data_IF_870047905325
#
_entry.id   IF_870047905325
#
_cell.length_a   1.000
_cell.length_b   1.000
_cell.length_c   1.000
_cell.angle_alpha   90.00
_cell.angle_beta   90.00
_cell.angle_gamma   90.00
#
_symmetry.space_group_name_H-M   'P 1'
#
loop_
_entity.id
_entity.type
_entity.pdbx_description
1 polymer ?
#
# COMPACT_ATOMS: atom_id res chain seq x y z
N UNK A 1 -22.79 -10.90 0.36
CA UNK A 1 -22.87 -9.13 -0.26
C UNK A 1 -22.78 -9.18 -1.61
N UNK A 2 -23.35 -8.54 -2.52
CA UNK A 2 -22.61 -8.44 -3.73
C UNK A 2 -21.65 -7.43 -4.27
N UNK A 3 -20.61 -7.85 -4.94
CA UNK A 3 -19.88 -7.30 -5.23
C UNK A 3 -19.96 -5.55 -5.53
N UNK A 4 -18.62 -4.76 -5.28
CA UNK A 4 -19.16 -4.12 -5.70
C UNK A 4 -18.48 -3.15 -7.22
N UNK A 5 -18.97 -2.68 -8.24
CA UNK A 5 -18.71 -2.41 -9.53
C UNK A 5 -17.80 -1.41 -9.10
N UNK A 6 -16.72 -1.65 -9.72
CA UNK A 6 -15.85 -0.32 -10.46
C UNK A 6 -15.59 -0.25 -11.82
N UNK A 7 -16.39 -0.80 -12.92
CA UNK A 7 -16.13 -0.95 -13.91
C UNK A 7 -16.37 0.92 -14.21
N UNK A 8 -15.56 1.73 -15.30
CA UNK A 8 -15.44 2.56 -15.37
C UNK A 8 -14.95 3.94 -15.05
N UNK A 9 -15.18 3.46 -13.54
CA UNK A 9 -14.00 3.86 -12.46
C UNK A 9 -12.40 4.37 -12.57
N UNK A 10 -12.57 5.70 -12.52
CA UNK A 10 -10.62 6.64 -12.96
C UNK A 10 -9.73 5.95 -11.21
N UNK A 11 -8.85 5.53 -11.11
CA UNK A 11 -8.20 5.39 -10.09
C UNK A 11 -6.62 5.49 -10.30
N UNK A 12 -6.28 6.20 -9.40
CA UNK A 12 -4.77 6.80 -9.07
C UNK A 12 -4.07 5.37 -8.01
N UNK A 13 -2.99 5.05 -9.30
CA UNK A 13 -2.07 3.67 -8.47
C UNK A 13 -0.94 4.29 -8.02
N UNK A 14 -0.21 4.75 -6.80
CA UNK A 14 1.25 5.22 -6.40
C UNK A 14 1.65 4.02 -6.26
N UNK A 15 2.73 4.41 -6.85
CA UNK A 15 3.91 2.58 -6.96
C UNK A 15 3.11 1.61 -7.34
N UNK A 16 2.77 1.82 -8.64
CA UNK A 16 2.68 0.78 -10.11
C UNK A 16 3.43 0.33 -10.79
N UNK A 17 4.65 0.44 -10.42
CA UNK A 17 6.11 0.15 -11.58
C UNK A 17 6.49 -0.65 -11.51
N UNK A 18 6.50 -2.06 -10.60
CA UNK A 18 6.71 -2.76 -9.86
C UNK A 18 6.42 -3.78 -9.39
N UNK A 19 6.28 -4.93 -8.95
CA UNK A 19 5.72 -5.63 -8.00
C UNK A 19 4.26 -5.68 -7.82
N UNK A 20 3.90 -5.80 -6.74
CA UNK A 20 2.32 -5.85 -6.04
C UNK A 20 1.56 -4.43 -7.12
N UNK A 21 2.37 -3.25 -7.26
CA UNK A 21 1.08 -2.33 -7.98
C UNK A 21 1.32 -2.88 -9.60
N UNK A 22 2.20 -3.40 -10.05
CA UNK A 22 2.39 -3.59 -11.31
C UNK A 22 1.07 -4.50 -11.52
N UNK A 23 1.08 -5.81 -11.24
CA UNK A 23 0.25 -6.59 -10.89
C UNK A 23 -1.30 -6.44 -10.45
N UNK A 24 -1.31 -5.36 -9.67
CA UNK A 24 -3.07 -4.61 -9.36
C UNK A 24 -3.42 -4.18 -10.50
N UNK A 25 -2.11 -3.43 -11.18
CA UNK A 25 -2.85 -2.33 -12.26
C UNK A 25 -3.44 -3.38 -13.09
N UNK A 26 -3.09 -4.92 -13.64
CA UNK A 26 -3.22 -5.79 -14.56
C UNK A 26 -4.57 -6.05 -14.52
N UNK A 27 -5.01 -6.53 -13.07
CA UNK A 27 -6.40 -6.81 -12.24
C UNK A 27 -7.38 -5.73 -12.47
N UNK A 28 -6.53 -4.41 -11.97
CA UNK A 28 -8.14 -3.17 -12.51
C UNK A 28 -8.54 -3.42 -13.82
N UNK A 29 -7.14 -3.10 -14.55
CA UNK A 29 -7.26 -2.79 -15.81
C UNK A 29 -8.30 -3.52 -16.79
N UNK A 30 -8.14 -5.23 -16.46
CA UNK A 30 -9.39 -6.39 -16.91
C UNK A 30 -10.44 -6.07 -16.69
N UNK A 31 -10.88 -5.47 -15.72
CA UNK A 31 -12.25 -5.51 -15.00
C UNK A 31 -12.90 -3.92 -15.19
N UNK A 32 -12.12 -3.14 -16.31
CA UNK A 32 -12.83 -2.04 -17.11
C UNK A 32 -12.37 -1.07 -16.04
N UNK A 33 -11.18 -0.72 -14.89
CA UNK A 33 -11.31 0.49 -14.40
C UNK A 33 -10.15 1.03 -14.78
N UNK A 34 -10.31 2.56 -15.84
CA UNK A 34 -9.34 3.48 -16.21
C UNK A 34 -8.42 3.66 -14.90
N UNK A 35 -7.17 3.32 -15.47
CA UNK A 35 -5.67 3.37 -14.16
C UNK A 35 -4.70 4.62 -14.02
N UNK A 36 -4.21 5.07 -13.59
CA UNK A 36 -3.09 6.22 -13.84
C UNK A 36 -2.22 5.88 -12.72
N UNK A 37 -1.06 5.28 -13.17
CA UNK A 37 -0.17 4.23 -12.95
C UNK A 37 1.09 5.61 -12.68
N UNK A 38 1.55 5.46 -11.57
CA UNK A 38 2.86 6.28 -10.94
C UNK A 38 3.70 5.60 -10.55
N UNK A 39 4.91 5.88 -10.70
CA UNK A 39 5.91 5.60 -9.78
C UNK A 39 7.25 6.89 -10.42
N UNK A 40 8.30 6.53 -9.83
CA UNK A 40 9.96 7.81 -10.42
C UNK A 40 10.37 7.42 -11.57
N UNK A 41 9.93 5.89 -12.04
CA UNK A 41 10.16 5.74 -13.32
C UNK A 41 9.48 5.22 -14.62
N UNK A 42 9.56 5.80 -15.40
CA UNK A 42 9.12 6.82 -16.51
C UNK A 42 8.23 5.72 -17.41
N UNK A 43 9.95 4.78 -18.06
CA UNK A 43 10.11 4.13 -18.81
C UNK A 43 9.50 2.54 -18.31
N UNK A 44 9.35 2.33 -16.79
CA UNK A 44 8.68 0.78 -16.56
C UNK A 44 7.01 1.45 -16.28
N UNK A 45 6.78 2.71 -16.07
CA UNK A 45 5.24 3.21 -16.24
C UNK A 45 4.87 2.56 -18.13
N UNK A 46 5.85 3.26 -18.61
CA UNK A 46 4.98 3.58 -20.01
C UNK A 46 5.24 1.55 -20.84
N UNK A 47 6.45 0.94 -20.21
CA UNK A 47 6.25 -0.51 -20.53
C UNK A 47 4.99 -0.96 -19.98
N UNK A 48 4.32 -0.70 -18.62
CA UNK A 48 3.10 -0.96 -18.08
C UNK A 48 2.09 -1.40 -18.97
N UNK A 49 1.85 0.45 -19.07
CA UNK A 49 0.35 1.13 -19.74
C UNK A 49 0.45 0.23 -21.15
N UNK A 50 1.32 -0.11 -21.98
CA UNK A 50 1.42 -0.50 -22.81
C UNK A 50 1.05 -1.83 -22.85
N UNK A 51 1.14 -3.08 -21.67
CA UNK A 51 1.11 -4.23 -21.50
C UNK A 51 -0.48 -3.99 -21.32
N UNK A 52 -1.61 -3.07 -20.82
CA UNK A 52 -2.47 -2.90 -19.91
C UNK A 52 -3.65 -2.89 -21.38
N UNK A 53 -4.99 -4.02 -20.85
CA UNK A 53 -6.16 -4.02 -22.15
C UNK A 53 -7.03 -2.64 -22.29
N UNK A 54 -6.54 -2.23 -20.96
CA UNK A 54 -7.49 -1.26 -20.68
C UNK A 54 -7.17 0.17 -20.94
N UNK A 55 -8.21 1.20 -20.55
CA UNK A 55 -7.58 2.84 -20.50
C UNK A 55 -6.53 2.87 -19.53
N UNK A 56 -5.59 3.47 -20.04
CA UNK A 56 -4.37 3.79 -18.68
C UNK A 56 -3.08 4.74 -19.16
N UNK A 57 -2.62 5.93 -18.15
CA UNK A 57 -1.78 6.56 -18.45
C UNK A 57 -0.97 6.49 -17.58
N UNK A 58 0.19 7.41 -18.15
CA UNK A 58 1.41 7.29 -16.59
C UNK A 58 1.48 8.64 -16.27
N UNK A 59 1.76 8.61 -14.84
CA UNK A 59 2.54 10.38 -14.30
C UNK A 59 3.08 9.70 -13.68
N UNK A 60 4.26 10.37 -13.49
CA UNK A 60 5.62 10.13 -12.93
C UNK A 60 4.94 11.03 -11.20
N UNK A 61 5.53 10.04 -10.28
CA UNK A 61 5.73 10.93 -9.17
C UNK A 61 6.66 10.43 -7.61
N UNK A 62 7.48 11.17 -7.47
CA UNK A 62 8.35 11.04 -5.75
C UNK A 62 7.34 11.51 -4.93
N UNK A 63 6.72 10.85 -4.23
CA UNK A 63 6.34 11.01 -3.01
C UNK A 63 6.68 11.29 -1.56
N UNK A 64 8.32 11.23 -2.01
CA UNK A 64 9.38 11.79 -0.99
C UNK A 64 9.27 13.29 -0.91
N UNK A 65 9.09 13.97 -2.39
CA UNK A 65 9.18 15.81 -2.73
C UNK A 65 7.13 16.44 -2.97
N UNK A 66 7.43 17.04 -2.17
CA UNK A 66 5.82 18.06 -2.02
C UNK A 66 5.72 18.70 -3.54
N UNK A 67 6.82 19.16 -3.96
CA UNK A 67 6.51 20.06 -5.49
C UNK A 67 6.47 18.72 -6.33
N UNK A 68 6.46 17.48 -6.34
CA UNK A 68 6.45 16.41 -7.23
C UNK A 68 5.26 16.25 -6.79
N UNK A 69 4.46 16.03 -5.90
CA UNK A 69 3.05 15.47 -5.30
C UNK A 69 2.12 16.32 -5.99
N UNK A 70 2.60 17.54 -5.46
CA UNK A 70 1.55 18.53 -6.59
C UNK A 70 1.32 18.68 -7.72
N UNK A 71 2.65 19.02 -8.25
CA UNK A 71 2.17 18.76 -9.77
C UNK A 71 1.27 17.34 -10.16
N UNK A 72 2.11 16.35 -9.25
CA UNK A 72 1.16 14.82 -9.83
C UNK A 72 -0.29 14.87 -10.11
N UNK A 73 -0.58 15.60 -8.54
CA UNK A 73 -2.17 15.77 -8.49
C UNK A 73 -2.79 16.49 -9.24
N UNK A 74 -2.32 18.01 -9.63
CA UNK A 74 -2.76 18.51 -10.09
C UNK A 74 -3.06 17.87 -12.09
N UNK A 75 -2.22 17.10 -12.25
CA UNK A 75 -2.35 16.71 -13.61
C UNK A 75 -3.11 15.19 -13.83
N UNK A 76 -2.83 14.75 -12.74
CA UNK A 76 -4.28 13.55 -12.54
C UNK A 76 -5.48 13.96 -12.50
N UNK A 77 -5.74 15.18 -11.50
CA UNK A 77 -7.04 15.63 -11.65
C UNK A 77 -8.27 14.86 -11.24
N UNK A 78 -9.62 14.81 -11.26
CA UNK A 78 -10.38 13.99 -10.68
C UNK A 78 -10.26 12.50 -10.89
N UNK A 79 -10.45 11.52 -9.91
CA UNK A 79 -10.50 10.32 -9.95
C UNK A 79 -11.71 9.75 -8.59
N UNK A 80 -12.01 8.58 -9.29
CA UNK A 80 -12.55 7.89 -8.49
C UNK A 80 -12.09 7.23 -7.11
N UNK A 81 -10.90 6.93 -7.14
CA UNK A 81 -9.88 6.22 -5.81
C UNK A 81 -8.83 6.37 -6.41
N UNK A 82 -8.28 5.78 -5.28
CA UNK A 82 -6.44 6.38 -4.79
C UNK A 82 -5.98 4.80 -4.34
N UNK A 83 -4.98 3.86 -4.69
CA UNK A 83 -4.44 3.01 -4.18
C UNK A 83 -3.43 3.87 -4.01
N UNK A 84 -2.83 3.32 -2.47
CA UNK A 84 -0.93 3.74 -1.97
C UNK A 84 -0.48 2.56 -1.96
N UNK A 85 0.81 2.31 -2.88
CA UNK A 85 1.61 1.03 -2.63
C UNK A 85 2.84 1.20 -3.08
N UNK A 86 3.37 2.88 -3.10
CA UNK A 86 4.83 2.82 -2.80
C UNK A 86 5.51 2.77 -1.51
N UNK A 87 6.69 2.02 -1.45
CA UNK A 87 7.24 1.69 -0.22
C UNK A 87 8.90 1.16 -0.86
N UNK A 88 9.69 1.30 0.26
CA UNK A 88 11.41 1.04 0.18
C UNK A 88 11.28 0.76 1.60
N UNK A 89 12.58 -0.81 1.61
CA UNK A 89 12.90 -1.32 2.74
C UNK A 89 14.01 -1.81 2.71
N UNK A 90 14.56 -1.57 4.18
CA UNK A 90 15.85 -1.67 4.73
C UNK A 90 16.12 -2.09 5.26
N UNK A 91 16.47 -3.61 5.55
CA UNK A 91 16.66 -4.61 7.00
C UNK A 91 17.88 -3.87 7.77
N UNK A 92 17.38 -3.24 9.22
CA UNK A 92 18.74 -3.21 9.62
C UNK A 92 18.07 -2.86 11.67
N UNK A 93 18.81 -3.20 12.57
CA UNK A 93 18.88 -3.83 13.85
C UNK A 93 19.16 -2.03 14.61
N UNK A 94 18.26 -2.61 16.26
CA UNK A 94 18.71 -1.04 16.71
C UNK A 94 20.22 -1.03 17.21
N UNK A 95 21.13 -2.29 16.66
CA UNK A 95 22.56 -2.01 17.06
C UNK A 95 23.52 -1.88 15.96
N UNK A 96 22.95 -1.81 14.72
CA UNK A 96 23.79 -0.64 13.93
C UNK A 96 22.72 -0.19 12.71
N UNK A 97 22.58 0.91 13.64
CA UNK A 97 21.49 1.78 13.37
C UNK A 97 21.67 2.62 11.82
N UNK A 98 21.17 2.72 10.88
CA UNK A 98 21.47 3.48 10.11
C UNK A 98 20.08 4.37 9.31
N UNK A 99 20.50 5.41 9.66
CA UNK A 99 20.17 6.86 10.06
C UNK A 99 19.08 7.14 8.56
N UNK A 100 19.95 7.42 7.38
CA UNK A 100 19.50 7.50 6.38
C UNK A 100 18.44 6.61 5.93
N UNK A 101 18.53 5.37 6.17
CA UNK A 101 17.91 4.21 5.32
C UNK A 101 16.46 4.30 6.44
N UNK A 102 16.74 4.58 7.93
CA UNK A 102 15.81 4.85 8.47
C UNK A 102 14.48 5.99 8.09
N UNK A 103 14.90 7.15 7.97
CA UNK A 103 14.37 8.45 7.67
C UNK A 103 13.86 8.06 6.45
N UNK A 104 14.34 7.43 5.30
CA UNK A 104 13.80 7.09 3.92
C UNK A 104 12.79 6.40 4.47
N UNK A 105 12.70 5.47 4.66
CA UNK A 105 11.23 4.30 5.18
C UNK A 105 10.22 5.35 5.54
N UNK A 106 10.22 6.16 6.84
CA UNK A 106 9.67 7.02 7.01
C UNK A 106 8.76 7.85 6.24
N UNK A 107 9.69 8.51 5.68
CA UNK A 107 9.09 9.91 4.43
C UNK A 107 8.77 9.45 3.18
N UNK A 108 9.14 8.04 2.67
CA UNK A 108 8.57 7.45 1.63
C UNK A 108 7.17 6.52 2.01
N UNK A 109 7.36 5.81 2.61
CA UNK A 109 6.27 4.67 3.36
C UNK A 109 5.22 5.04 4.05
N UNK A 110 5.12 6.37 4.88
CA UNK A 110 4.66 6.93 5.55
C UNK A 110 3.93 8.56 5.10
N UNK A 111 5.21 9.11 5.15
CA UNK A 111 4.84 10.93 5.49
C UNK A 111 4.43 11.13 3.50
N UNK A 112 5.09 10.50 3.04
CA UNK A 112 5.23 10.53 1.28
C UNK A 112 3.22 9.96 0.84
N UNK A 113 2.78 8.73 2.12
CA UNK A 113 1.22 9.08 1.43
C UNK A 113 0.16 10.01 2.52
N UNK A 114 0.51 10.41 3.34
CA UNK A 114 0.40 12.35 4.25
C UNK A 114 0.19 13.00 3.02
N UNK A 115 1.56 13.41 2.34
CA UNK A 115 1.45 14.49 1.28
C UNK A 115 0.38 14.46 0.43
N UNK A 116 0.31 12.70 -0.39
CA UNK A 116 -0.64 12.52 -1.33
C UNK A 116 -1.86 12.33 -1.06
N UNK A 117 -2.40 12.30 0.00
CA UNK A 117 -3.35 11.91 0.63
C UNK A 117 -4.25 13.56 0.79
N UNK A 118 -3.38 14.61 1.40
CA UNK A 118 -3.42 16.03 1.39
C UNK A 118 -3.88 16.69 0.33
N UNK A 119 -3.77 16.14 -1.25
CA UNK A 119 -4.06 16.75 -2.28
C UNK A 119 -4.98 16.03 -2.75
N UNK A 120 -5.37 14.42 -2.50
CA UNK A 120 -6.62 14.01 -3.07
C UNK A 120 -7.80 14.07 -2.02
N UNK A 121 -7.53 14.25 -0.89
CA UNK A 121 -9.32 14.48 0.27
C UNK A 121 -9.70 15.35 -0.05
N UNK A 122 -9.06 16.97 -0.62
CA UNK A 122 -10.22 17.55 -0.54
C UNK A 122 -11.52 17.57 -1.41
N UNK A 123 -11.34 16.91 -2.43
CA UNK A 123 -11.50 16.29 -3.57
C UNK A 123 -13.10 15.24 -3.21
N UNK A 124 -12.72 14.39 -2.55
CA UNK A 124 -13.06 13.60 -2.36
C UNK A 124 -14.49 13.80 -1.01
N UNK A 125 -14.27 14.94 -0.17
CA UNK A 125 -15.13 15.19 1.07
C UNK A 125 -15.91 16.24 0.38
N UNK A 126 -15.27 17.40 -0.43
CA UNK A 126 -16.29 17.91 -1.18
C UNK A 126 -17.72 17.32 -1.89
N UNK A 127 -16.91 15.91 -2.83
CA UNK A 127 -18.03 15.07 -3.46
C UNK A 127 -18.84 14.12 -2.45
N UNK A 128 -18.23 14.13 -1.35
CA UNK A 128 -18.67 13.29 -0.44
C UNK A 128 -18.55 11.90 -1.43
N UNK A 129 -17.39 11.48 -2.14
CA UNK A 129 -17.46 10.33 -2.71
C UNK A 129 -15.81 9.82 -2.93
N UNK A 130 -15.43 8.55 -2.94
CA UNK A 130 -14.08 8.83 -2.86
C UNK A 130 -13.78 7.00 -2.50
N UNK A 131 -12.45 6.25 -2.73
CA UNK A 131 -12.25 5.10 -2.35
C UNK A 131 -10.41 5.48 -2.21
N UNK A 132 -10.00 5.10 -1.09
CA UNK A 132 -8.87 4.87 -0.41
C UNK A 132 -8.61 4.07 -0.02
N UNK A 133 -7.36 2.82 -1.09
CA UNK A 133 -6.77 1.96 -0.47
C UNK A 133 -5.51 2.00 0.46
N UNK A 134 -5.18 1.63 1.10
CA UNK A 134 -3.85 1.92 1.77
C UNK A 134 -3.25 0.40 2.16
N UNK A 135 -1.78 0.34 1.34
CA UNK A 135 -1.04 -0.76 1.93
C UNK A 135 -0.01 -0.38 2.91
N UNK A 136 -0.74 -1.39 4.01
CA UNK A 136 0.62 -1.58 4.98
C UNK A 136 1.38 -2.76 5.14
N UNK A 137 1.06 -3.62 6.09
CA UNK A 137 2.16 -4.62 6.15
C UNK A 137 1.54 -5.54 7.32
N UNK A 138 1.81 -7.07 7.63
CA UNK A 138 1.40 -7.71 8.76
C UNK A 138 2.92 -7.11 9.51
N UNK A 139 4.17 -6.95 9.39
CA UNK A 139 5.03 -5.99 10.07
C UNK A 139 4.03 -5.31 10.73
N UNK A 140 3.15 -4.42 10.69
CA UNK A 140 2.68 -2.95 10.94
C UNK A 140 2.14 -3.20 12.33
N UNK A 141 1.89 -4.55 12.47
CA UNK A 141 0.86 -5.41 13.78
C UNK A 141 2.05 -5.27 15.13
N UNK A 142 2.82 -5.31 14.99
CA UNK A 142 3.77 -5.16 16.08
C UNK A 142 5.15 -5.24 16.36
N UNK A 143 6.22 -4.83 17.15
CA UNK A 143 7.30 -4.26 16.35
C UNK A 143 8.29 -5.57 16.07
N UNK A 144 9.05 -5.58 15.01
CA UNK A 144 10.21 -6.96 14.80
C UNK A 144 11.52 -6.68 14.83
N UNK A 145 12.29 -7.60 14.94
CA UNK A 145 13.78 -7.38 15.26
C UNK A 145 13.92 -7.11 13.50
N UNK A 146 15.13 -6.35 13.69
CA UNK A 146 15.80 -5.78 12.13
C UNK A 146 15.11 -5.56 11.15
N UNK A 147 13.65 -4.81 11.67
CA UNK A 147 13.06 -4.24 10.74
C UNK A 147 12.41 -2.93 11.33
N UNK A 148 13.23 -2.21 11.86
CA UNK A 148 12.81 -1.29 13.20
C UNK A 148 12.27 -0.13 12.42
N UNK A 149 12.45 0.34 11.11
CA UNK A 149 12.20 1.69 10.00
C UNK A 149 11.10 1.35 9.35
N UNK A 150 11.13 0.41 9.14
CA UNK A 150 9.91 -0.37 7.59
C UNK A 150 8.73 -0.94 8.58
N UNK A 151 9.18 -1.57 10.07
CA UNK A 151 8.13 -1.71 10.99
C UNK A 151 6.96 -0.80 11.59
N UNK A 152 8.30 0.52 12.10
CA UNK A 152 7.52 1.75 12.73
C UNK A 152 6.50 2.27 11.25
N UNK A 153 6.75 2.81 10.46
CA UNK A 153 6.27 2.95 9.00
C UNK A 153 4.94 2.56 8.27
N UNK A 154 5.18 1.17 8.73
CA UNK A 154 3.85 0.04 8.40
C UNK A 154 2.94 0.09 9.50
N UNK A 155 3.38 0.27 10.78
CA UNK A 155 1.99 0.79 12.28
C UNK A 155 1.61 1.85 12.03
N UNK A 156 2.38 2.98 11.43
CA UNK A 156 2.06 4.57 11.27
C UNK A 156 1.10 4.17 10.15
N UNK A 157 1.08 3.49 9.07
CA UNK A 157 0.28 3.25 7.96
C UNK A 157 -1.11 2.46 8.27
N UNK A 158 -0.73 1.65 8.49
CA UNK A 158 -2.13 0.90 9.50
C UNK A 158 -3.10 1.65 10.53
N UNK A 159 -2.80 2.71 11.29
CA UNK A 159 -2.90 3.45 12.26
C UNK A 159 -3.70 4.69 11.53
N UNK A 160 -3.11 5.10 10.50
CA UNK A 160 -3.37 6.34 9.47
C UNK A 160 -4.57 5.62 8.56
N UNK A 161 -5.03 4.69 8.09
CA UNK A 161 -6.22 3.98 7.93
C UNK A 161 -7.56 3.93 8.59
N UNK A 162 -6.83 2.97 9.74
CA UNK A 162 -7.74 3.17 10.88
C UNK A 162 -8.33 5.04 11.43
N UNK A 163 -7.48 5.64 11.64
CA UNK A 163 -8.15 7.07 11.57
C UNK A 163 -8.85 7.61 10.89
N UNK A 164 -8.31 7.37 9.41
CA UNK A 164 -9.39 7.62 8.36
C UNK A 164 -10.97 6.73 8.03
N UNK A 165 -11.04 5.50 8.33
CA UNK A 165 -12.06 5.09 8.56
C UNK A 165 -13.02 5.61 9.60
N UNK A 166 -12.60 5.52 10.86
CA UNK A 166 -13.20 6.03 12.17
C UNK A 166 -14.01 7.47 11.93
N UNK A 167 -13.27 8.07 11.05
CA UNK A 167 -13.74 9.67 10.79
C UNK A 167 -14.66 9.39 9.85
N UNK A 168 -14.72 8.78 8.65
CA UNK A 168 -15.18 8.46 7.52
C UNK A 168 -16.50 7.36 7.31
N UNK A 169 -16.37 6.98 8.21
CA UNK A 169 -17.48 5.83 8.23
C UNK A 169 -18.64 5.77 7.80
N UNK A 170 -19.49 7.57 7.82
CA UNK A 170 -21.00 7.77 7.54
C UNK A 170 -21.18 8.52 6.52
N UNK A 171 -20.00 8.50 5.77
CA UNK A 171 -19.92 9.45 4.42
C UNK A 171 -19.65 8.21 3.32
N UNK A 172 -20.03 9.07 2.57
CA UNK A 172 -19.73 8.35 0.85
C UNK A 172 -18.20 7.98 0.27
N UNK A 173 -17.35 8.22 1.13
CA UNK A 173 -15.90 8.16 0.97
C UNK A 173 -15.51 6.79 2.16
N UNK A 174 -14.92 5.75 0.98
CA UNK A 174 -14.74 4.52 1.81
C UNK A 174 -13.18 4.54 1.54
N UNK A 175 -12.50 3.72 3.02
CA UNK A 175 -11.66 3.14 3.07
C UNK A 175 -10.98 2.16 3.70
N UNK A 176 -10.32 1.86 2.98
CA UNK A 176 -10.04 0.42 3.33
C UNK A 176 -8.12 0.29 3.15
N UNK A 177 -7.80 -1.12 3.80
CA UNK A 177 -6.44 -1.48 4.16
C UNK A 177 -5.51 -2.77 4.22
N UNK A 178 -5.01 -2.98 3.29
CA UNK A 178 -4.64 -3.88 2.80
C UNK A 178 -3.01 -4.92 3.44
N UNK A 179 -3.34 -5.47 4.93
CA UNK A 179 -2.12 -6.27 5.07
C UNK A 179 -1.00 -7.30 4.05
N UNK A 180 -0.21 -6.98 3.68
CA UNK A 180 0.29 -8.31 2.66
C UNK A 180 1.72 -8.95 3.62
N UNK A 181 2.06 -10.12 3.48
CA UNK A 181 2.83 -10.84 4.12
C UNK A 181 4.08 -10.69 2.79
N UNK A 182 4.93 -11.23 2.98
CA UNK A 182 5.89 -11.51 2.25
C UNK A 182 5.33 -11.53 0.82
N UNK A 183 5.78 -10.73 -0.59
CA UNK A 183 5.58 -10.45 -1.87
C UNK A 183 7.28 -10.44 -2.15
N UNK A 184 6.61 -11.70 -3.14
CA UNK A 184 8.35 -11.70 -4.01
C UNK A 184 8.68 -10.78 -5.20
N UNK A 185 9.05 -9.74 -4.39
CA UNK A 185 9.85 -8.32 -5.07
C UNK A 185 11.42 -7.85 -5.02
N UNK A 186 11.54 -6.70 -5.19
CA UNK A 186 12.92 -6.35 -5.21
C UNK A 186 13.09 -5.36 -3.67
N UNK A 187 11.46 -5.37 -2.99
CA UNK A 187 11.81 -4.98 -1.80
C UNK A 187 12.45 -6.41 -0.98
N UNK A 188 11.43 -7.90 -0.69
CA UNK A 188 12.08 -8.79 -0.58
C UNK A 188 13.34 -9.81 -0.59
N UNK A 189 14.04 -8.85 -2.30
CA UNK A 189 15.29 -9.55 -2.08
C UNK A 189 16.22 -9.08 -1.55
N UNK A 190 15.91 -8.45 -0.35
CA UNK A 190 16.96 -7.88 0.23
C UNK A 190 17.01 -8.56 1.74
N UNK A 191 15.71 -9.49 1.96
CA UNK A 191 15.83 -10.44 3.01
C UNK A 191 17.31 -11.72 3.17
N UNK A 192 17.93 -11.59 4.02
CA UNK A 192 18.38 -12.91 4.26
C UNK A 192 18.24 -14.33 4.74
N UNK A 193 17.17 -14.43 4.88
CA UNK A 193 16.25 -15.21 5.73
C UNK A 193 14.74 -15.89 4.98
N UNK A 194 14.94 -17.35 5.29
CA UNK A 194 13.84 -18.13 4.53
C UNK A 194 12.26 -17.17 4.87
N UNK A 195 11.53 -17.28 3.56
CA UNK A 195 9.64 -16.15 3.93
C UNK A 195 9.06 -17.56 3.97
N UNK A 196 8.54 -17.71 4.88
CA UNK A 196 7.42 -18.53 4.91
C UNK A 196 6.02 -17.93 4.22
N UNK A 197 5.72 -18.67 3.38
CA UNK A 197 4.06 -18.16 2.39
C UNK A 197 4.29 -17.55 1.63
N UNK A 198 5.48 -16.75 1.58
CA UNK A 198 5.81 -16.36 0.06
C UNK A 198 4.88 -16.48 -1.36
N UNK A 199 4.60 -15.02 -1.24
CA UNK A 199 3.37 -15.15 -2.42
C UNK A 199 4.23 -14.57 -3.47
N UNK A 200 3.57 -14.93 -4.76
CA UNK A 200 3.85 -14.19 -6.09
C UNK A 200 3.25 -12.48 -6.25
N UNK A 201 3.36 -11.87 -6.86
CA UNK A 201 2.67 -10.20 -6.79
C UNK A 201 1.69 -10.54 -7.55
N UNK A 202 1.13 -11.61 -8.48
CA UNK A 202 0.24 -11.86 -9.17
C UNK A 202 -1.21 -12.20 -8.44
N UNK A 203 -0.89 -13.47 -7.20
CA UNK A 203 -1.55 -14.00 -5.90
C UNK A 203 -1.45 -12.55 -5.12
N UNK A 204 -1.14 -11.76 -4.50
CA UNK A 204 -1.21 -11.13 -3.72
C UNK A 204 -2.03 -9.87 -4.48
N UNK A 205 -1.75 -9.76 -5.24
CA UNK A 205 -2.38 -8.02 -6.35
C UNK A 205 -4.51 -9.23 -6.18
N UNK A 206 -4.41 -10.29 -6.38
CA UNK A 206 -5.81 -10.68 -6.24
C UNK A 206 -6.28 -10.62 -5.11
N UNK A 207 -5.49 -10.60 -4.28
CA UNK A 207 -6.13 -10.59 -2.80
C UNK A 207 -6.78 -8.98 -2.28
N UNK A 208 -5.78 -8.33 -2.71
CA UNK A 208 -5.54 -6.56 -2.79
C UNK A 208 -7.04 -6.69 -3.99
N UNK A 209 -7.28 -6.84 -4.88
CA UNK A 209 -8.42 -6.58 -5.67
C UNK A 209 -9.68 -6.89 -5.17
N UNK A 210 -9.87 -8.17 -4.97
CA UNK A 210 -10.81 -8.83 -3.99
C UNK A 210 -11.10 -8.01 -2.93
N UNK A 211 -10.27 -7.27 -2.01
CA UNK A 211 -10.69 -6.66 -1.35
C UNK A 211 -11.41 -5.66 -1.33
N UNK A 212 -10.90 -4.24 -2.91
CA UNK A 212 -11.40 -3.28 -3.13
C UNK A 212 -13.16 -3.69 -3.74
N UNK A 213 -13.41 -4.86 -3.84
CA UNK A 213 -14.60 -5.22 -4.18
C UNK A 213 -15.56 -5.85 -3.37
N UNK A 214 -15.31 -5.25 -1.75
CA UNK A 214 -16.42 -5.58 -1.04
C UNK A 214 -16.13 -4.40 0.03
N UNK A 215 -17.12 -4.20 1.11
CA UNK A 215 -17.12 -2.93 2.06
C UNK A 215 -16.58 -3.56 3.25
N UNK A 216 -15.12 -4.48 3.11
CA UNK A 216 -14.74 -4.66 4.40
C UNK A 216 -13.36 -3.52 4.18
N UNK A 217 -13.29 -3.32 5.61
CA UNK A 217 -11.99 -2.13 5.99
C UNK A 217 -10.92 -2.86 5.60
N UNK A 218 -10.61 -4.00 5.89
CA UNK A 218 -9.23 -4.42 6.29
C UNK A 218 -9.09 -6.54 5.54
N UNK A 219 -7.83 -6.75 4.84
CA UNK A 219 -7.52 -7.72 4.70
C UNK A 219 -5.95 -7.97 4.85
N UNK A 220 -5.92 -8.94 5.58
CA UNK A 220 -4.35 -9.39 5.78
C UNK A 220 -4.39 -10.49 4.99
N UNK A 221 -3.39 -10.91 4.68
CA UNK A 221 -3.09 -12.28 3.83
C UNK A 221 -1.73 -12.40 3.61
N UNK A 222 -0.86 -13.68 3.81
CA UNK A 222 -2.08 -15.12 3.62
C UNK A 222 -2.46 -14.80 4.47
N UNK A 223 -3.67 -15.47 4.26
CA UNK A 223 -4.58 -15.58 5.56
C UNK A 223 -4.16 -16.31 6.79
N UNK A 224 -3.52 -17.55 6.84
CA UNK A 224 -2.64 -18.47 7.58
C UNK A 224 -1.74 -17.42 8.13
N UNK A 225 -0.59 -17.47 7.30
CA UNK A 225 0.32 -16.39 7.93
C UNK A 225 -0.54 -15.50 8.94
N UNK A 226 -0.96 -14.49 8.41
CA UNK A 226 -1.63 -13.18 9.06
C UNK A 226 -1.98 -13.45 10.40
N UNK A 227 -2.24 -15.31 10.67
CA UNK A 227 -3.29 -15.36 11.93
C UNK A 227 -1.80 -15.16 13.16
N UNK A 228 -0.43 -15.16 13.01
CA UNK A 228 0.52 -15.22 13.86
C UNK A 228 0.70 -13.79 14.19
N UNK A 229 0.61 -12.63 13.62
CA UNK A 229 1.29 -11.24 13.76
C UNK A 229 -0.51 -10.68 14.33
N UNK A 230 -1.58 -11.49 13.77
CA UNK A 230 -2.76 -11.08 14.49
C UNK A 230 -3.20 -11.07 15.73
N UNK A 231 -2.95 -11.99 16.32
CA UNK A 231 -3.00 -12.85 17.28
C UNK A 231 -1.79 -12.22 18.58
N UNK A 232 -0.40 -12.21 17.43
CA UNK A 232 0.59 -12.22 18.60
C UNK A 232 0.51 -10.83 18.92
N UNK A 233 -0.29 -10.06 18.30
CA UNK A 233 -0.36 -8.42 19.03
C UNK A 233 -0.91 -8.39 20.31
N UNK A 234 -1.90 -9.44 20.70
CA UNK A 234 -2.05 -9.52 22.31
C UNK A 234 -1.82 -10.24 23.01
N UNK A 235 0.07 -10.75 22.56
CA UNK A 235 0.71 -11.22 23.71
C UNK A 235 1.33 -10.55 24.60
N UNK A 236 1.79 -11.19 25.88
CA UNK A 236 2.19 -9.83 26.53
C UNK A 236 3.97 -9.94 26.15
N UNK A 237 4.28 -9.07 26.42
CA UNK A 237 5.77 -8.60 25.94
C UNK A 237 6.92 -9.37 25.80
N UNK A 238 6.98 -10.36 27.48
CA UNK A 238 7.87 -11.37 27.65
C UNK A 238 7.43 -12.95 26.57
N UNK A 239 6.52 -12.94 26.16
CA UNK A 239 6.07 -13.89 25.34
C UNK A 239 6.47 -13.77 23.72
N UNK A 240 5.96 -12.63 23.33
CA UNK A 240 5.79 -12.25 22.28
C UNK A 240 7.39 -12.00 21.68
N UNK A 241 8.33 -11.58 22.54
CA UNK A 241 9.82 -11.64 22.38
C UNK A 241 10.58 -12.37 22.69
N UNK A 242 10.03 -13.73 23.58
CA UNK A 242 10.43 -14.97 23.41
C UNK A 242 10.24 -15.80 22.12
N UNK A 243 9.03 -15.54 21.36
CA UNK A 243 9.14 -15.97 20.25
C UNK A 243 9.60 -15.22 18.70
N UNK A 244 9.45 -13.89 19.06
CA UNK A 244 9.59 -13.26 17.45
C UNK A 244 11.02 -12.19 17.82
N UNK A 245 11.78 -12.18 19.15
CA UNK A 245 12.98 -11.86 19.36
C UNK A 245 14.13 -12.18 19.28
N UNK A 246 14.21 -13.28 18.40
CA UNK A 246 15.22 -14.22 18.28
C UNK A 246 15.96 -13.89 17.01
#
# INVERSE_FOLDING_TARGET
MSAIDLTGKRYWLVGAGDGLGRALAHHMSRAGIEVIVSSRSEDKLQELVDELPGKATVQTVDIADDASVEAAAEAVGDIDGIVLLAGVYWPFSAKEWNCEQGVAMANINFTGFMRVLGRVMPQFVEKDAGHVVITSSLSGFRGLPGSIGYTASKAATMSLAECMYADLRNTGIRVQVANPGFIKTQLTDKNAFDMPFLMEPDAAAREMFELMLTDNFKKSFPTVFSLFFRVGQFLPDWLYYRIFGR
#
